data_IF_623017208159
#
_entry.id   IF_623017208159
#
_cell.length_a   1.000
_cell.length_b   1.000
_cell.length_c   1.000
_cell.angle_alpha   90.00
_cell.angle_beta   90.00
_cell.angle_gamma   90.00
#
_symmetry.space_group_name_H-M   'P 1'
#
loop_
_entity.id
_entity.type
_entity.pdbx_description
1 polymer ?
#
# COMPACT_ATOMS: atom_id res chain seq x y z
N UNK A 1 -14.33 -15.87 21.72
CA UNK A 1 -15.07 -16.18 20.77
C UNK A 1 -16.38 -16.30 20.91
N UNK A 2 -16.95 -14.81 20.10
CA UNK A 2 -18.45 -15.12 19.61
C UNK A 2 -18.42 -15.46 18.54
N UNK A 3 -19.13 -16.86 18.69
CA UNK A 3 -19.94 -17.43 17.63
C UNK A 3 -20.70 -16.20 16.72
N UNK A 4 -20.72 -16.96 15.43
CA UNK A 4 -21.47 -15.72 14.39
C UNK A 4 -22.60 -16.29 14.20
N UNK A 5 -23.49 -15.34 14.71
CA UNK A 5 -25.23 -15.36 15.30
C UNK A 5 -25.37 -15.97 13.70
N UNK A 6 -26.11 -17.21 12.95
CA UNK A 6 -26.45 -17.66 12.13
C UNK A 6 -27.84 -17.50 11.84
N UNK A 7 -29.02 -16.34 12.76
CA UNK A 7 -29.90 -15.69 12.34
C UNK A 7 -29.27 -14.49 11.17
N UNK A 8 -30.74 -14.40 9.96
CA UNK A 8 -30.46 -13.70 9.09
C UNK A 8 -30.15 -12.23 9.74
N UNK A 9 -29.26 -11.74 8.73
CA UNK A 9 -29.53 -9.84 9.41
C UNK A 9 -30.76 -8.98 8.89
N UNK A 10 -30.88 -8.11 10.07
CA UNK A 10 -32.14 -7.99 9.96
C UNK A 10 -32.21 -6.23 9.58
N UNK A 11 -32.91 -5.71 8.79
CA UNK A 11 -32.79 -4.46 8.06
C UNK A 11 -34.02 -3.65 8.23
N UNK A 12 -33.68 -2.53 8.45
CA UNK A 12 -34.29 -1.49 8.99
C UNK A 12 -34.56 -0.60 7.82
N UNK A 13 -35.71 0.10 7.40
CA UNK A 13 -36.19 0.69 6.17
C UNK A 13 -37.13 1.92 6.70
N UNK A 14 -36.77 3.49 6.05
CA UNK A 14 -37.61 4.05 5.92
C UNK A 14 -38.01 4.69 3.99
N UNK A 15 -38.99 5.12 4.49
CA UNK A 15 -39.85 6.12 2.93
C UNK A 15 -39.50 7.37 2.66
N UNK A 16 -38.56 7.62 1.23
CA UNK A 16 -38.74 8.92 0.80
C UNK A 16 -38.80 9.08 -0.33
N UNK A 17 -39.49 9.81 -0.57
CA UNK A 17 -39.64 10.28 -2.07
C UNK A 17 -40.06 9.46 -2.61
N UNK A 18 -40.87 8.47 -2.25
CA UNK A 18 -41.93 7.62 -3.30
C UNK A 18 -40.78 5.94 -3.14
N UNK A 19 -39.97 6.14 -2.46
CA UNK A 19 -39.09 4.15 -2.27
C UNK A 19 -38.55 4.23 -0.79
N UNK A 20 -38.40 3.47 -0.81
CA UNK A 20 -38.24 2.50 0.30
C UNK A 20 -36.48 2.38 0.40
N UNK A 21 -35.74 3.23 1.61
CA UNK A 21 -34.39 3.24 1.56
C UNK A 21 -33.83 2.50 3.14
N UNK A 22 -32.80 1.76 2.87
CA UNK A 22 -32.25 0.90 4.13
C UNK A 22 -31.60 2.51 5.38
N UNK A 23 -32.04 1.61 6.53
CA UNK A 23 -31.36 2.83 7.74
C UNK A 23 -30.19 2.12 7.55
N UNK A 24 -28.94 2.67 7.98
CA UNK A 24 -27.49 2.53 7.71
C UNK A 24 -27.25 2.95 9.57
N UNK A 25 -26.94 2.30 10.93
CA UNK A 25 -27.21 2.54 11.97
C UNK A 25 -25.99 2.32 12.92
N UNK A 26 -25.35 1.32 12.32
CA UNK A 26 -24.33 0.57 12.99
C UNK A 26 -23.36 -0.22 12.35
N UNK A 27 -22.18 -0.61 12.78
CA UNK A 27 -21.20 -1.21 11.94
C UNK A 27 -21.38 -2.31 11.15
N UNK A 28 -22.39 -3.03 12.12
CA UNK A 28 -23.19 -4.81 11.95
C UNK A 28 -24.17 -4.47 10.22
N UNK A 29 -24.76 -3.28 10.41
CA UNK A 29 -25.43 -2.66 9.20
C UNK A 29 -24.35 -2.94 7.98
N UNK A 30 -23.20 -2.00 8.07
CA UNK A 30 -22.01 -1.98 7.08
C UNK A 30 -21.82 -3.35 6.66
N UNK A 31 -21.14 -3.96 7.80
CA UNK A 31 -20.46 -5.35 7.58
C UNK A 31 -21.49 -6.75 7.12
N UNK A 32 -22.61 -6.44 6.87
CA UNK A 32 -23.88 -7.20 6.32
C UNK A 32 -24.48 -6.45 5.22
N UNK A 33 -23.58 -5.31 4.46
CA UNK A 33 -24.20 -4.69 3.10
C UNK A 33 -24.59 -5.74 1.92
N UNK A 34 -23.03 -6.70 1.71
CA UNK A 34 -23.49 -7.68 0.99
C UNK A 34 -24.39 -8.66 0.66
N UNK A 35 -25.37 -8.63 2.11
CA UNK A 35 -26.40 -9.31 1.80
C UNK A 35 -27.60 -8.67 1.67
N UNK A 36 -27.27 -7.09 1.60
CA UNK A 36 -28.58 -6.45 0.71
C UNK A 36 -28.82 -6.57 -0.49
N UNK A 37 -29.85 -6.96 -1.01
CA UNK A 37 -30.30 -6.94 -2.24
C UNK A 37 -30.23 -5.67 -2.76
N UNK A 38 -29.81 -5.83 -4.07
CA UNK A 38 -28.77 -4.61 -4.50
C UNK A 38 -29.92 -3.63 -5.89
N UNK A 39 -31.41 -4.25 -5.69
CA UNK A 39 -32.75 -3.56 -5.58
C UNK A 39 -32.91 -2.55 -5.15
N UNK A 40 -32.42 -2.51 -3.63
CA UNK A 40 -32.94 -2.05 -2.34
C UNK A 40 -32.01 -0.97 -2.49
N UNK A 41 -30.79 -0.40 -2.95
CA UNK A 41 -29.68 0.04 -3.72
C UNK A 41 -30.39 1.74 -4.32
N UNK A 42 -30.30 3.00 -3.72
CA UNK A 42 -31.24 3.90 -4.14
C UNK A 42 -30.27 4.35 -5.56
N UNK A 43 -28.90 4.02 -5.89
CA UNK A 43 -28.06 3.91 -6.63
C UNK A 43 -27.17 3.03 -6.71
N UNK A 44 -26.68 3.28 -8.15
CA UNK A 44 -26.07 1.63 -8.12
C UNK A 44 -24.58 2.64 -9.00
N UNK A 45 -24.45 3.49 -8.99
CA UNK A 45 -23.50 4.50 -9.28
C UNK A 45 -23.16 5.88 -8.49
N UNK A 46 -21.43 6.14 -7.56
CA UNK A 46 -21.22 7.29 -6.78
C UNK A 46 -20.71 8.15 -7.73
N UNK A 47 -20.48 9.62 -8.47
CA UNK A 47 -19.59 9.91 -8.24
C UNK A 47 -18.27 10.38 -7.63
N UNK A 48 -17.79 10.24 -7.70
CA UNK A 48 -15.85 10.35 -6.91
C UNK A 48 -15.86 12.02 -6.56
N UNK A 49 -16.91 13.33 -7.79
CA UNK A 49 -16.42 14.47 -7.48
C UNK A 49 -18.38 15.05 -7.51
N UNK A 50 -18.21 16.35 -7.22
CA UNK A 50 -18.93 17.14 -7.01
C UNK A 50 -19.98 16.71 -5.67
N UNK A 51 -19.63 16.29 -4.90
CA UNK A 51 -20.76 15.48 -3.48
C UNK A 51 -20.18 15.58 -2.57
N UNK A 52 -20.68 16.32 -1.50
CA UNK A 52 -20.18 16.86 -0.08
C UNK A 52 -19.86 15.72 0.56
N UNK A 53 -18.52 14.86 0.09
CA UNK A 53 -17.78 13.74 0.63
C UNK A 53 -16.02 14.21 0.84
N UNK A 54 -15.38 13.63 1.47
CA UNK A 54 -13.93 13.52 1.29
C UNK A 54 -13.27 12.70 -0.07
N UNK A 55 -12.76 13.64 -1.05
CA UNK A 55 -12.28 13.40 -1.60
C UNK A 55 -11.51 12.11 -2.50
N UNK A 56 -10.37 12.29 -1.38
CA UNK A 56 -9.42 11.34 -1.14
C UNK A 56 -9.71 10.10 -0.63
N UNK A 57 -10.84 9.57 -0.16
CA UNK A 57 -11.13 8.67 0.81
C UNK A 57 -12.43 7.85 -0.68
N UNK A 58 -12.76 8.99 -1.52
CA UNK A 58 -13.66 8.27 -2.60
C UNK A 58 -12.72 7.53 -3.28
N UNK A 59 -11.42 8.52 -3.97
CA UNK A 59 -10.49 7.90 -4.97
C UNK A 59 -10.03 6.79 -4.10
N UNK A 60 -10.04 6.04 -2.92
CA UNK A 60 -9.27 5.00 -2.44
C UNK A 60 -10.37 3.69 -2.50
N UNK A 61 -11.82 4.28 -2.37
CA UNK A 61 -12.62 3.59 -3.03
C UNK A 61 -13.01 3.30 -4.35
N UNK A 62 -12.81 3.79 -5.11
CA UNK A 62 -12.74 3.90 -6.98
C UNK A 62 -11.38 3.38 -7.05
N UNK A 63 -11.25 1.89 -7.42
CA UNK A 63 -10.27 1.16 -7.28
C UNK A 63 -9.98 0.99 -9.18
N UNK A 64 -10.93 1.23 -9.94
CA UNK A 64 -10.86 1.47 -11.45
C UNK A 64 -10.16 2.42 -11.94
N UNK A 65 -10.39 3.81 -11.16
CA UNK A 65 -10.33 5.10 -11.13
C UNK A 65 -11.15 5.32 -12.73
N UNK A 66 -12.21 5.11 -12.69
CA UNK A 66 -13.07 5.37 -13.58
C UNK A 66 -13.96 6.54 -13.52
N UNK A 67 -14.18 7.51 -12.11
CA UNK A 67 -14.41 8.46 -11.69
C UNK A 67 -15.70 7.99 -10.92
N UNK A 68 -16.29 6.55 -10.81
CA UNK A 68 -17.61 6.19 -10.45
C UNK A 68 -16.84 4.97 -9.02
N UNK A 69 -17.92 5.16 -8.31
CA UNK A 69 -17.81 3.93 -6.97
C UNK A 69 -19.30 3.34 -7.10
N UNK A 70 -19.15 1.89 -7.54
CA UNK A 70 -20.07 1.12 -7.71
C UNK A 70 -20.13 0.25 -6.55
N UNK A 71 -21.49 -0.57 -6.23
CA UNK A 71 -21.16 -1.55 -5.45
C UNK A 71 -20.46 -2.49 -5.32
N UNK A 72 -19.86 -3.18 -6.28
CA UNK A 72 -18.53 -4.37 -5.53
C UNK A 72 -17.73 -3.39 -5.37
N UNK A 73 -16.83 -2.09 -5.52
CA UNK A 73 -16.11 -1.31 -5.08
C UNK A 73 -16.24 -0.91 -3.46
N UNK A 74 -17.58 -0.52 -3.20
CA UNK A 74 -18.10 -0.25 -1.85
C UNK A 74 -18.33 -1.66 -0.79
N UNK A 75 -18.60 -2.35 -1.66
CA UNK A 75 -18.52 -3.72 -0.94
C UNK A 75 -16.76 -4.03 -0.40
N UNK A 76 -15.77 -4.05 -0.97
CA UNK A 76 -14.64 -4.32 -1.39
C UNK A 76 -13.93 -3.34 0.10
N UNK A 77 -14.46 -2.03 -0.20
CA UNK A 77 -14.11 -0.84 1.10
C UNK A 77 -14.34 -1.50 2.54
N UNK A 78 -16.11 -1.56 2.18
CA UNK A 78 -16.06 -2.47 3.53
C UNK A 78 -16.12 -3.17 4.33
N UNK A 79 -15.90 -4.33 2.88
CA UNK A 79 -15.26 -5.71 3.87
C UNK A 79 -14.02 -5.60 4.67
N UNK A 80 -13.16 -4.61 3.65
CA UNK A 80 -11.75 -4.23 4.47
C UNK A 80 -11.66 -3.04 5.43
N UNK A 81 -12.36 -2.47 5.28
CA UNK A 81 -12.66 -1.08 6.97
C UNK A 81 -12.92 -2.50 7.76
N UNK A 82 -13.50 -3.09 7.95
CA UNK A 82 -14.89 -4.10 9.29
C UNK A 82 -13.60 -5.13 9.29
N UNK A 83 -13.03 -5.41 8.72
CA UNK A 83 -11.61 -6.56 8.90
C UNK A 83 -10.41 -5.85 9.54
N UNK A 84 -10.09 -4.64 9.54
CA UNK A 84 -9.18 -4.09 9.55
C UNK A 84 -9.57 -3.60 11.83
N UNK A 85 -10.79 -3.58 11.74
CA UNK A 85 -11.46 -3.39 13.55
C UNK A 85 -11.67 -4.56 14.08
N UNK A 86 -11.71 -3.95 15.81
CA UNK A 86 -12.31 -5.20 16.28
C UNK A 86 -13.64 -5.23 16.43
N UNK A 87 -13.99 -3.88 16.51
CA UNK A 87 -15.60 -3.67 16.04
C UNK A 87 -15.70 -2.78 15.33
N UNK A 88 -16.87 -3.22 13.95
CA UNK A 88 -17.33 -2.39 12.98
C UNK A 88 -18.08 -1.38 13.42
N UNK A 89 -18.86 -1.39 14.73
CA UNK A 89 -19.51 -0.16 15.01
C UNK A 89 -18.35 1.09 15.60
N UNK A 90 -17.04 1.43 15.57
CA UNK A 90 -16.17 2.08 14.93
C UNK A 90 -16.58 2.66 13.80
N UNK A 91 -16.72 2.39 12.57
CA UNK A 91 -17.24 3.06 11.35
C UNK A 91 -18.32 3.90 11.68
N UNK A 92 -18.92 3.90 12.12
CA UNK A 92 -20.50 4.31 12.65
C UNK A 92 -20.42 5.41 13.79
N UNK A 93 -18.87 5.94 14.15
CA UNK A 93 -19.07 6.44 15.62
C UNK A 93 -18.44 7.77 14.39
N UNK A 94 -19.31 9.36 14.87
CA UNK A 94 -19.28 10.67 14.03
C UNK A 94 -17.27 11.03 14.44
N UNK A 95 -16.81 11.52 13.60
CA UNK A 95 -15.23 11.94 13.93
C UNK A 95 -14.51 11.69 12.98
N UNK A 96 -12.87 12.32 13.32
CA UNK A 96 -12.13 12.54 12.09
C UNK A 96 -10.37 11.64 12.84
N UNK A 97 -11.08 10.45 14.43
CA UNK A 97 -9.88 10.60 14.85
C UNK A 97 -10.58 8.35 15.31
N UNK A 98 -9.30 7.69 15.33
CA UNK A 98 -9.63 6.57 15.48
C UNK A 98 -8.91 6.03 16.79
N UNK A 99 -9.33 5.45 17.39
CA UNK A 99 -8.64 4.47 18.72
C UNK A 99 -7.16 3.58 18.48
N UNK A 100 -6.05 3.77 18.28
CA UNK A 100 -5.13 2.66 18.23
C UNK A 100 -5.85 1.30 18.75
N UNK A 101 -6.20 0.99 19.86
CA UNK A 101 -7.15 0.01 20.01
C UNK A 101 -8.21 -0.30 19.68
N UNK A 102 -9.15 0.05 18.87
CA UNK A 102 -9.93 0.22 18.32
C UNK A 102 -9.10 -1.34 16.75
N UNK A 103 -8.41 -0.86 16.41
CA UNK A 103 -7.46 -1.40 15.47
C UNK A 103 -7.27 -3.04 15.23
N UNK A 104 -8.05 -3.77 14.85
CA UNK A 104 -7.32 -5.33 14.43
C UNK A 104 -5.92 -5.94 14.90
N UNK A 105 -4.83 -5.87 15.77
CA UNK A 105 -3.92 -6.04 15.39
C UNK A 105 -3.44 -7.73 15.88
N UNK A 106 -4.75 -8.47 15.64
CA UNK A 106 -4.66 -9.98 15.22
C UNK A 106 -4.44 -10.41 13.62
N UNK A 107 -4.79 -9.78 13.19
CA UNK A 107 -4.45 -9.64 11.43
C UNK A 107 -2.88 -9.45 11.38
N UNK A 108 -2.62 -9.38 10.30
CA UNK A 108 -1.49 -9.14 10.28
C UNK A 108 -1.04 -7.72 9.28
N UNK A 109 -2.02 -7.17 8.97
CA UNK A 109 -2.31 -5.87 8.26
C UNK A 109 -2.42 -5.00 9.57
N UNK A 110 -4.02 -5.28 10.15
CA UNK A 110 -3.87 -4.89 11.35
C UNK A 110 -2.93 -4.34 12.45
N UNK A 111 -1.83 -5.21 12.84
CA UNK A 111 -0.71 -4.91 13.56
C UNK A 111 0.42 -4.32 12.88
N UNK A 112 0.17 -4.11 10.96
CA UNK A 112 0.80 -3.22 10.47
C UNK A 112 0.38 -2.00 11.10
N UNK A 113 -0.78 -1.65 10.70
CA UNK A 113 -1.74 -0.46 10.90
C UNK A 113 -1.31 0.47 12.30
N UNK A 114 -1.10 -0.91 13.18
CA UNK A 114 -0.85 -0.29 14.42
C UNK A 114 0.30 0.54 14.90
N UNK A 115 1.57 -0.37 13.93
CA UNK A 115 2.69 0.14 14.02
C UNK A 115 3.04 1.45 13.60
N UNK A 116 2.16 2.01 12.43
CA UNK A 116 2.32 2.83 11.84
C UNK A 116 1.56 3.95 12.20
N UNK A 117 0.32 4.27 13.60
CA UNK A 117 -0.03 4.66 13.89
C UNK A 117 0.88 5.15 15.03
N UNK A 118 1.40 4.41 15.84
CA UNK A 118 2.37 4.75 16.92
C UNK A 118 3.70 5.52 16.39
N UNK A 119 3.80 5.05 15.06
CA UNK A 119 4.75 5.87 14.50
C UNK A 119 4.51 7.86 14.07
N UNK A 120 3.84 7.47 13.65
CA UNK A 120 2.97 8.75 13.16
C UNK A 120 2.98 9.98 13.91
N UNK A 121 2.34 9.06 15.48
CA UNK A 121 2.32 9.98 17.07
C UNK A 121 3.54 10.24 17.53
N UNK A 122 4.34 8.89 17.15
CA UNK A 122 5.97 9.12 17.88
C UNK A 122 6.63 10.59 16.89
N UNK A 123 6.69 11.10 16.04
CA UNK A 123 7.25 11.68 14.88
C UNK A 123 5.77 13.37 15.40
N UNK A 124 4.74 13.26 15.33
CA UNK A 124 4.24 14.02 16.23
C UNK A 124 4.50 14.71 17.15
N UNK A 125 5.53 13.57 18.03
CA UNK A 125 6.01 14.52 19.46
C UNK A 125 4.42 14.02 20.42
N UNK A 126 3.64 13.06 20.20
CA UNK A 126 2.94 12.44 20.74
C UNK A 126 2.53 10.53 21.16
N UNK A 127 3.81 10.40 21.36
CA UNK A 127 3.94 8.75 21.52
C UNK A 127 3.07 8.46 22.48
N UNK A 128 2.56 8.70 24.00
CA UNK A 128 1.86 8.51 24.55
C UNK A 128 0.58 8.67 24.38
N UNK A 129 0.08 9.25 23.28
CA UNK A 129 -1.77 9.32 22.71
C UNK A 129 -2.24 7.88 22.30
N UNK A 130 -3.22 7.48 22.36
CA UNK A 130 -3.61 6.35 22.03
C UNK A 130 -4.93 6.29 21.03
N UNK A 131 -4.65 7.46 20.43
CA UNK A 131 -6.21 8.07 19.20
C UNK A 131 -5.25 8.85 18.54
N UNK A 132 -5.23 8.21 16.74
CA UNK A 132 -4.63 9.14 15.66
C UNK A 132 -6.07 9.97 14.89
N UNK A 133 -5.65 10.70 14.97
CA UNK A 133 -6.67 11.42 13.76
C UNK A 133 -5.97 11.95 12.27
N UNK A 134 -7.23 11.93 11.68
CA UNK A 134 -6.80 12.90 10.06
C UNK A 134 -5.85 13.47 10.04
N UNK A 135 -6.03 14.61 10.70
CA UNK A 135 -4.51 15.70 10.45
C UNK A 135 -3.75 15.13 10.58
N UNK A 136 -2.89 14.31 12.00
CA UNK A 136 -1.81 13.34 12.24
C UNK A 136 -1.32 12.47 11.01
N UNK A 137 -2.25 12.01 10.37
CA UNK A 137 -2.18 11.23 9.16
C UNK A 137 -1.69 11.92 7.85
N UNK A 138 -2.48 13.16 7.68
CA UNK A 138 -2.05 13.97 7.24
C UNK A 138 -0.87 15.02 6.74
N UNK A 139 -0.55 15.39 8.46
CA UNK A 139 0.31 16.12 8.47
C UNK A 139 1.97 15.21 8.46
N UNK A 140 1.86 14.05 8.41
CA UNK A 140 2.89 12.81 8.28
C UNK A 140 2.77 12.45 7.24
N UNK A 141 2.23 12.43 6.12
CA UNK A 141 1.82 12.15 4.81
C UNK A 141 2.97 13.67 4.01
N UNK A 142 2.25 14.43 4.46
CA UNK A 142 3.29 16.17 3.98
C UNK A 142 4.35 15.84 4.05
N UNK A 143 4.75 15.34 5.54
CA UNK A 143 6.50 14.95 6.08
C UNK A 143 6.94 14.03 4.82
N UNK A 144 6.17 13.03 4.62
CA UNK A 144 7.02 11.49 3.49
C UNK A 144 7.24 12.51 2.56
N UNK A 145 6.18 13.03 2.00
CA UNK A 145 6.69 13.95 0.60
C UNK A 145 7.85 14.60 0.51
N UNK A 146 8.13 15.82 1.96
CA UNK A 146 9.15 16.14 1.43
C UNK A 146 10.68 15.97 1.52
N UNK A 147 10.44 14.44 2.07
CA UNK A 147 11.62 13.69 2.35
C UNK A 147 12.16 12.95 1.10
N UNK A 148 13.49 12.89 1.15
CA UNK A 148 14.32 12.02 0.06
C UNK A 148 14.21 10.56 0.04
N UNK A 149 13.32 9.89 1.16
CA UNK A 149 12.99 8.38 1.19
C UNK A 149 11.71 8.46 2.29
N UNK A 150 10.89 7.91 1.15
CA UNK A 150 9.40 7.75 1.65
C UNK A 150 8.82 6.37 2.27
N UNK A 151 10.01 5.68 2.92
CA UNK A 151 10.12 4.58 3.45
C UNK A 151 9.36 3.63 2.93
N UNK A 152 9.26 3.21 1.87
CA UNK A 152 8.38 2.02 1.11
C UNK A 152 10.00 0.91 0.81
N UNK A 153 11.06 1.38 1.09
CA UNK A 153 11.93 0.98 0.80
C UNK A 153 12.65 0.35 -0.50
N UNK A 154 12.17 1.57 -1.21
CA UNK A 154 12.39 1.72 -2.89
C UNK A 154 13.23 2.77 -2.84
N UNK A 155 14.13 2.59 -3.75
CA UNK A 155 15.18 3.81 -4.19
C UNK A 155 15.36 3.75 -5.38
N UNK A 156 14.77 5.19 -6.10
CA UNK A 156 14.95 5.72 -7.57
C UNK A 156 16.16 6.12 -7.90
N UNK A 157 16.39 6.45 -8.82
CA UNK A 157 17.33 7.29 -9.72
C UNK A 157 17.36 8.43 -8.95
N UNK A 158 16.42 9.36 -9.17
CA UNK A 158 16.05 10.43 -8.54
C UNK A 158 16.58 10.79 -6.93
N UNK A 159 16.32 9.50 -6.18
CA UNK A 159 16.87 9.23 -4.51
C UNK A 159 18.42 9.65 -4.37
N UNK A 160 19.36 9.45 -6.30
CA UNK A 160 20.65 9.34 -5.17
C UNK A 160 20.97 11.01 -5.38
N UNK A 161 20.31 11.86 -6.15
CA UNK A 161 20.64 13.29 -6.26
C UNK A 161 21.81 13.68 -6.84
N UNK A 162 22.92 14.28 -6.28
CA UNK A 162 23.82 14.40 -7.24
C UNK A 162 25.51 13.79 -7.25
N UNK A 163 24.88 12.29 -6.67
CA UNK A 163 26.02 11.01 -6.86
C UNK A 163 25.42 10.16 -8.08
N UNK A 164 26.42 10.75 -8.59
CA UNK A 164 26.21 9.97 -10.13
C UNK A 164 26.50 8.77 -10.24
N UNK A 165 27.21 8.22 -9.11
CA UNK A 165 27.57 7.02 -9.45
C UNK A 165 26.63 6.12 -8.98
N UNK A 166 25.94 6.07 -7.49
CA UNK A 166 24.92 5.68 -7.13
C UNK A 166 23.64 5.73 -8.25
N UNK A 167 23.53 6.69 -8.74
CA UNK A 167 22.20 6.38 -10.11
C UNK A 167 22.72 5.84 -11.29
N UNK A 168 23.78 5.80 -11.81
CA UNK A 168 24.55 4.54 -12.40
C UNK A 168 24.38 3.00 -11.83
N UNK A 169 24.58 2.75 -10.75
CA UNK A 169 24.69 1.60 -9.96
C UNK A 169 23.28 1.21 -10.06
N UNK A 170 21.94 1.92 -9.51
CA UNK A 170 20.32 1.79 -9.76
C UNK A 170 19.88 1.69 -10.82
N UNK A 171 20.82 2.26 -12.06
CA UNK A 171 20.55 2.21 -13.76
C UNK A 171 20.81 0.31 -13.58
N UNK A 172 21.86 0.40 -13.66
CA UNK A 172 22.37 -0.99 -13.53
C UNK A 172 21.76 -2.62 -13.01
N UNK A 173 21.11 -2.02 -11.99
CA UNK A 173 20.23 -2.82 -11.04
C UNK A 173 19.14 -2.97 -12.07
N UNK A 174 18.50 -1.66 -12.13
CA UNK A 174 16.90 -2.28 -12.79
C UNK A 174 16.96 -2.87 -14.15
N UNK A 175 18.28 -2.20 -15.13
CA UNK A 175 18.16 -3.27 -16.24
C UNK A 175 18.40 -4.96 -16.15
N UNK A 176 19.23 -4.84 -15.02
CA UNK A 176 19.36 -6.71 -14.88
C UNK A 176 19.08 -7.70 -14.28
N UNK A 177 18.24 -6.81 -13.10
CA UNK A 177 17.36 -7.13 -11.86
C UNK A 177 15.63 -6.80 -12.18
N UNK A 178 15.52 -5.95 -13.08
CA UNK A 178 13.75 -5.05 -13.25
C UNK A 178 14.23 -3.95 -11.99
N UNK A 179 12.83 -3.69 -12.12
CA UNK A 179 12.64 -2.55 -11.42
C UNK A 179 11.20 -2.46 -10.98
N UNK A 180 10.93 -2.14 -9.47
CA UNK A 180 9.74 -2.23 -8.60
C UNK A 180 9.06 -0.49 -8.95
N UNK A 181 7.84 -0.38 -8.54
CA UNK A 181 7.15 1.24 -8.34
C UNK A 181 7.81 1.27 -6.62
N UNK A 182 7.69 2.92 -6.52
CA UNK A 182 7.47 3.47 -5.25
C UNK A 182 5.80 3.10 -4.98
N UNK A 183 5.34 3.88 -3.76
CA UNK A 183 4.08 3.21 -3.73
C UNK A 183 3.54 4.68 -3.70
N UNK A 184 2.56 4.59 -4.34
CA UNK A 184 2.01 6.01 -4.62
C UNK A 184 2.68 6.94 -6.36
N UNK A 185 3.63 6.02 -6.81
CA UNK A 185 4.29 6.53 -7.86
C UNK A 185 4.13 5.62 -8.84
N UNK A 186 3.36 5.33 -9.82
CA UNK A 186 3.44 4.27 -10.45
C UNK A 186 4.30 4.36 -12.02
N UNK A 187 4.49 5.65 -12.10
CA UNK A 187 5.25 6.45 -13.28
C UNK A 187 6.51 6.14 -12.94
N UNK A 188 7.00 5.89 -11.90
CA UNK A 188 8.57 5.58 -11.62
C UNK A 188 9.09 4.78 -11.18
N UNK A 189 9.73 4.21 -12.04
CA UNK A 189 10.91 2.65 -11.26
C UNK A 189 12.00 2.98 -10.43
N UNK A 190 12.20 2.06 -9.16
CA UNK A 190 13.04 2.16 -8.68
C UNK A 190 13.70 0.23 -8.33
N UNK A 191 14.21 0.54 -7.35
CA UNK A 191 15.22 -0.78 -6.58
C UNK A 191 14.77 -1.21 -5.36
N UNK A 192 14.18 -2.39 -4.82
CA UNK A 192 14.13 -3.01 -3.34
C UNK A 192 15.66 -3.15 -3.17
N UNK A 193 15.87 -3.58 -1.84
CA UNK A 193 16.73 -4.17 -1.29
C UNK A 193 16.55 -5.61 -1.69
N UNK A 194 15.93 -6.49 -2.25
CA UNK A 194 16.28 -7.80 -2.87
C UNK A 194 16.35 -7.65 -4.06
N UNK A 195 16.48 -6.63 -4.81
CA UNK A 195 17.42 -6.87 -6.70
C UNK A 195 18.85 -5.49 -6.42
N UNK A 196 18.90 -5.43 -4.91
CA UNK A 196 20.50 -4.74 -4.78
C UNK A 196 21.34 -6.11 -4.34
N UNK A 197 20.54 -6.72 -3.56
CA UNK A 197 21.28 -7.81 -2.98
C UNK A 197 21.47 -9.19 -4.40
N UNK A 198 20.84 -8.88 -5.00
CA UNK A 198 20.90 -10.09 -6.31
C UNK A 198 21.94 -9.40 -7.19
N UNK A 199 21.87 -8.07 -7.17
CA UNK A 199 22.59 -7.77 -8.08
C UNK A 199 24.33 -8.12 -7.54
N UNK A 200 24.86 -7.65 -6.37
CA UNK A 200 25.98 -7.57 -5.65
C UNK A 200 26.12 -8.84 -5.40
N UNK A 201 25.47 -10.12 -5.14
CA UNK A 201 25.65 -11.39 -5.15
C UNK A 201 26.36 -11.94 -6.42
N UNK A 202 25.57 -11.44 -7.58
CA UNK A 202 26.02 -11.74 -9.13
C UNK A 202 27.14 -11.39 -9.56
N UNK A 203 27.51 -9.73 -9.02
CA UNK A 203 28.76 -9.10 -9.47
C UNK A 203 29.98 -10.08 -8.59
N UNK A 204 29.92 -10.49 -7.09
CA UNK A 204 30.92 -11.33 -6.55
C UNK A 204 31.13 -12.41 -7.34
N UNK A 205 30.15 -13.17 -7.90
CA UNK A 205 29.98 -14.41 -8.76
C UNK A 205 31.36 -14.43 -9.89
N UNK A 206 30.59 -12.96 -10.68
CA UNK A 206 31.33 -12.90 -11.85
C UNK A 206 32.63 -12.12 -11.46
N UNK A 207 32.90 -11.77 -10.73
CA UNK A 207 34.25 -11.32 -10.01
C UNK A 207 35.48 -12.32 -9.42
N UNK A 208 34.90 -13.85 -8.16
CA UNK A 208 34.92 -14.91 -8.46
C UNK A 208 35.86 -15.69 -9.69
N UNK A 209 34.71 -15.60 -10.48
CA UNK A 209 35.22 -16.39 -11.98
C UNK A 209 35.88 -15.55 -12.76
N UNK A 210 36.25 -14.31 -12.30
CA UNK A 210 36.96 -13.86 -13.37
C UNK A 210 38.46 -13.97 -12.84
N UNK A 211 38.48 -13.93 -11.57
CA UNK A 211 39.92 -14.32 -10.52
C UNK A 211 40.31 -15.93 -11.01
N UNK A 212 39.24 -16.72 -10.92
CA UNK A 212 39.56 -18.38 -11.67
C UNK A 212 39.76 -18.27 -12.90
N UNK A 213 39.21 -17.66 -14.03
CA UNK A 213 39.93 -17.49 -14.87
C UNK A 213 41.35 -16.91 -15.49
N UNK A 214 41.24 -16.14 -14.30
CA UNK A 214 42.68 -15.38 -14.55
C UNK A 214 44.66 -16.36 -14.17
N UNK A 215 43.47 -17.30 -13.37
CA UNK A 215 44.67 -18.21 -12.82
C UNK A 215 44.81 -19.69 -13.73
N UNK A 216 43.65 -19.56 -14.73
CA UNK A 216 43.52 -20.74 -15.38
C UNK A 216 43.01 -20.80 -17.01
N UNK A 217 44.09 -19.45 -17.49
CA UNK A 217 43.21 -19.03 -18.67
C UNK A 217 43.63 -20.17 -19.95
N UNK A 218 44.05 -21.24 -19.21
CA UNK A 218 44.31 -22.42 -20.25
C UNK A 218 43.03 -23.42 -20.32
N UNK A 219 41.96 -23.30 -19.28
CA UNK A 219 40.81 -23.68 -19.34
C UNK A 219 39.86 -23.12 -20.05
N UNK A 220 40.04 -21.87 -20.49
CA UNK A 220 39.40 -20.67 -21.34
C UNK A 220 39.01 -21.13 -23.24
N UNK A 221 37.85 -21.01 -22.95
CA UNK A 221 37.73 -21.68 -24.46
C UNK A 221 39.08 -20.98 -25.80
N UNK A 222 38.85 -19.37 -25.46
CA UNK A 222 40.24 -18.94 -26.36
C UNK A 222 41.23 -18.12 -25.81
N UNK A 223 41.42 -18.89 -24.37
CA UNK A 223 42.57 -18.66 -23.34
C UNK A 223 42.21 -17.25 -22.72
N UNK A 224 43.51 -16.58 -22.97
CA UNK A 224 43.31 -14.94 -22.44
C UNK A 224 42.27 -14.23 -23.54
N UNK A 225 42.36 -14.72 -24.67
CA UNK A 225 41.19 -13.58 -25.91
C UNK A 225 39.83 -13.91 -25.07
N UNK A 226 39.69 -14.90 -24.08
CA UNK A 226 38.17 -15.10 -23.80
C UNK A 226 37.80 -13.95 -22.52
N UNK A 227 38.95 -14.09 -21.77
CA UNK A 227 39.22 -12.81 -20.71
C UNK A 227 39.19 -11.47 -21.10
N UNK A 228 39.72 -11.11 -22.32
CA UNK A 228 40.32 -9.93 -22.52
C UNK A 228 38.55 -9.18 -23.31
N UNK A 229 37.43 -10.45 -23.78
CA UNK A 229 36.62 -9.81 -24.64
C UNK A 229 35.13 -9.77 -23.37
N UNK A 230 35.90 -10.56 -22.13
CA UNK A 230 34.58 -10.61 -20.94
C UNK A 230 34.86 -8.85 -20.36
N UNK A 231 36.06 -8.36 -20.36
CA UNK A 231 36.53 -7.82 -19.92
C UNK A 231 36.31 -6.33 -20.54
N UNK A 232 36.29 -6.43 -21.53
CA UNK A 232 35.74 -5.20 -22.54
C UNK A 232 34.02 -4.90 -23.15
N UNK A 233 33.05 -6.11 -22.43
CA UNK A 233 31.73 -5.99 -22.37
C UNK A 233 31.44 -5.36 -20.91
N UNK A 234 31.93 -5.16 -20.04
CA UNK A 234 31.66 -4.47 -19.04
C UNK A 234 32.01 -3.26 -18.83
#
# INVERSE_FOLDING_TARGET
MHAPSTAPHTWQFFRAGGVDQVIIRNGQDIAHLPELDQKLWVALACPTRGIEFDERTLDLIDIDHDGRIRPPELLAACAWACAQLHDPDELAQPGDALKIAAINDRTASGAALVSVAHRILEKAGRADATVVSLTDVAAHSEQLSTMRFNGDGIITADTAQDDALARETIGHIMQTQGGTHPVGEPAVLGIDRSRAEAFFNDMDKIAAWATKARDATHMLALGEQTLKATQAMN
#
